data_IF_195026806855
#
_entry.id   IF_195026806855
#
_cell.length_a   1.000
_cell.length_b   1.000
_cell.length_c   1.000
_cell.angle_alpha   90.00
_cell.angle_beta   90.00
_cell.angle_gamma   90.00
#
_symmetry.space_group_name_H-M   'P 1'
#
loop_
_entity.id
_entity.type
_entity.pdbx_description
1 polymer ?
#
# COMPACT_ATOMS: atom_id res chain seq x y z
N UNK A 1 -11.76 8.06 8.90
CA UNK A 1 -10.41 8.58 7.89
C UNK A 1 -10.61 8.94 6.48
N UNK A 2 -10.67 9.59 5.74
CA UNK A 2 -11.43 10.60 4.78
C UNK A 2 -10.49 10.83 3.66
N UNK A 3 -10.75 9.52 2.73
CA UNK A 3 -9.52 9.42 1.56
C UNK A 3 -9.90 10.94 0.50
N UNK A 4 -8.83 10.87 -0.14
CA UNK A 4 -8.69 12.27 -1.03
C UNK A 4 -8.39 12.41 -2.90
N UNK A 5 -8.80 12.68 -3.56
CA UNK A 5 -8.29 13.17 -5.08
C UNK A 5 -7.19 14.43 -4.87
N UNK A 6 -6.29 14.57 -5.23
CA UNK A 6 -5.50 15.72 -5.51
C UNK A 6 -4.95 16.01 -7.29
N UNK A 7 -5.69 17.00 -7.63
CA UNK A 7 -5.68 17.27 -9.22
C UNK A 7 -4.44 17.93 -9.58
N UNK A 8 -3.40 17.10 -10.39
CA UNK A 8 -2.14 17.51 -10.67
C UNK A 8 -2.71 17.66 -12.58
N UNK A 9 -1.62 19.05 -12.68
CA UNK A 9 -1.40 18.71 -13.69
C UNK A 9 0.40 19.50 -14.06
N UNK A 10 0.77 18.78 -14.73
CA UNK A 10 2.37 18.80 -15.18
C UNK A 10 2.69 20.01 -15.59
N UNK A 11 1.87 21.28 -16.69
CA UNK A 11 1.73 22.31 -16.86
C UNK A 11 1.74 23.47 -15.90
N UNK A 12 1.13 23.27 -14.58
CA UNK A 12 0.55 24.56 -13.48
C UNK A 12 1.91 24.72 -13.29
N UNK A 13 1.84 26.15 -12.62
CA UNK A 13 2.62 26.89 -11.78
C UNK A 13 2.78 26.24 -10.29
N UNK A 14 2.44 25.56 -9.85
CA UNK A 14 2.07 24.86 -8.32
C UNK A 14 3.92 24.01 -8.69
N UNK A 15 4.40 24.11 -7.22
CA UNK A 15 5.52 23.29 -7.09
C UNK A 15 5.35 21.98 -6.73
N UNK A 16 4.74 21.20 -7.45
CA UNK A 16 3.83 19.94 -7.17
C UNK A 16 5.34 18.77 -7.42
N UNK A 17 5.51 17.77 -6.71
CA UNK A 17 6.02 16.56 -6.92
C UNK A 17 5.94 15.19 -6.35
N UNK A 18 5.06 14.84 -7.19
CA UNK A 18 3.63 13.74 -6.42
C UNK A 18 4.06 12.71 -5.09
N UNK A 19 5.74 12.35 -5.66
CA UNK A 19 6.54 11.60 -4.81
C UNK A 19 6.56 12.65 -3.00
N UNK A 20 6.85 13.49 -3.02
CA UNK A 20 7.56 14.16 -1.87
C UNK A 20 6.16 15.24 -1.63
N UNK A 21 5.34 16.17 -2.37
CA UNK A 21 4.92 17.18 -1.87
C UNK A 21 3.88 17.84 -3.20
N UNK A 22 2.75 18.09 -2.24
CA UNK A 22 1.50 18.73 -3.42
C UNK A 22 1.11 20.32 -3.01
N UNK A 23 1.45 21.34 -3.48
CA UNK A 23 0.71 22.74 -3.30
C UNK A 23 0.00 22.79 -3.90
N UNK A 24 -1.15 23.86 -2.55
CA UNK A 24 -2.36 24.13 -3.26
C UNK A 24 -2.45 25.84 -2.21
N UNK A 25 -3.85 26.02 -2.74
CA UNK A 25 -4.06 27.21 -2.47
C UNK A 25 -5.03 27.52 -0.72
N UNK A 26 -4.53 28.56 0.18
CA UNK A 26 -5.44 28.52 1.40
C UNK A 26 -6.72 27.99 1.56
N UNK A 27 -7.66 28.10 0.44
CA UNK A 27 -8.74 27.17 -0.08
C UNK A 27 -9.23 26.43 0.35
N UNK A 28 -8.13 25.13 0.21
CA UNK A 28 -7.94 24.05 0.26
C UNK A 28 -7.91 23.31 1.53
N UNK A 29 -7.10 24.64 2.25
CA UNK A 29 -6.52 23.71 3.77
C UNK A 29 -7.38 22.80 4.47
N UNK A 30 -8.13 23.24 4.77
CA UNK A 30 -9.67 22.22 5.56
C UNK A 30 -10.15 21.54 5.08
N UNK A 31 -10.39 21.20 3.73
CA UNK A 31 -10.36 20.02 2.95
C UNK A 31 -9.24 19.16 2.93
N UNK A 32 -7.70 20.02 2.54
CA UNK A 32 -6.34 18.87 2.60
C UNK A 32 -5.88 18.72 4.22
N UNK A 33 -7.05 18.60 5.05
CA UNK A 33 -6.25 18.90 7.05
C UNK A 33 -7.00 17.58 6.79
N UNK A 34 -8.32 17.12 6.37
CA UNK A 34 -8.69 16.23 6.33
C UNK A 34 -8.56 14.54 6.07
N UNK A 35 -7.19 14.55 5.31
CA UNK A 35 -6.15 13.78 4.70
C UNK A 35 -4.96 12.86 5.62
N UNK A 36 -4.28 13.88 6.70
CA UNK A 36 -3.10 13.73 6.98
C UNK A 36 -3.12 12.67 8.10
N UNK A 37 -2.38 10.88 7.67
CA UNK A 37 -2.29 9.98 7.99
C UNK A 37 -3.32 9.03 7.16
N UNK A 38 -3.72 9.67 5.86
CA UNK A 38 -4.64 8.77 5.25
C UNK A 38 -4.47 8.75 3.86
N UNK A 39 -4.68 8.10 2.45
CA UNK A 39 -4.34 7.72 1.39
C UNK A 39 -5.24 8.51 0.51
N UNK A 40 -4.61 9.58 -0.72
CA UNK A 40 -4.76 10.38 -1.97
C UNK A 40 -4.96 9.44 -2.84
N UNK A 41 -5.19 9.99 -3.93
CA UNK A 41 -5.23 9.50 -5.29
C UNK A 41 -5.17 10.53 -6.29
N UNK A 42 -3.59 10.62 -6.89
CA UNK A 42 -3.39 11.75 -8.03
C UNK A 42 -4.10 11.62 -9.20
N UNK A 43 -5.24 12.93 -9.63
CA UNK A 43 -5.74 12.65 -10.96
C UNK A 43 -5.43 13.73 -12.18
N UNK A 44 -5.00 13.36 -13.25
CA UNK A 44 -4.89 14.66 -14.35
C UNK A 44 -6.21 15.06 -15.04
N UNK A 45 -6.71 16.01 -15.20
CA UNK A 45 -7.69 16.59 -15.89
C UNK A 45 -8.04 16.09 -17.75
N UNK A 46 -8.91 15.87 -17.69
CA UNK A 46 -9.32 15.11 -19.47
C UNK A 46 -8.64 16.41 -20.48
N UNK A 47 -8.45 17.23 -20.09
CA UNK A 47 -7.77 18.23 -20.91
C UNK A 47 -5.87 18.13 -21.29
N UNK A 48 -5.94 17.38 -19.80
CA UNK A 48 -3.97 16.97 -20.55
C UNK A 48 -3.56 16.16 -20.93
N UNK A 49 -1.84 16.59 -21.12
CA UNK A 49 -1.95 15.38 -21.91
C UNK A 49 -2.25 13.55 -21.93
N UNK A 50 -2.16 13.29 -20.79
CA UNK A 50 -2.38 11.86 -20.21
C UNK A 50 -3.49 11.79 -18.84
N UNK A 51 -4.87 12.10 -19.67
CA UNK A 51 -5.84 12.07 -18.55
C UNK A 51 -5.99 10.27 -17.80
N UNK A 52 -6.48 10.77 -16.77
CA UNK A 52 -7.12 9.82 -15.85
C UNK A 52 -6.55 9.81 -14.22
N UNK A 53 -6.72 8.72 -13.36
CA UNK A 53 -5.90 8.62 -11.96
C UNK A 53 -4.78 8.27 -12.72
N UNK A 54 -3.79 8.30 -11.47
CA UNK A 54 -2.40 8.23 -12.12
C UNK A 54 -1.68 7.03 -11.23
N UNK A 55 -1.55 7.64 -9.88
CA UNK A 55 -0.52 6.91 -8.55
C UNK A 55 -1.87 7.33 -7.28
N UNK A 56 -1.32 7.29 -5.84
CA UNK A 56 -1.64 7.09 -4.54
C UNK A 56 -0.11 7.41 -4.55
N UNK A 57 -1.10 7.82 -2.95
CA UNK A 57 0.16 8.46 -2.22
C UNK A 57 -0.56 8.64 -0.68
N UNK A 58 0.54 8.73 0.30
CA UNK A 58 -0.35 9.04 2.00
C UNK A 58 0.16 10.05 1.98
N UNK A 59 -0.70 11.47 2.82
CA UNK A 59 -0.07 12.52 2.95
C UNK A 59 0.42 12.33 5.03
N UNK A 60 1.48 12.87 4.80
CA UNK A 60 2.02 12.77 6.48
C UNK A 60 1.52 13.87 6.96
N UNK A 61 1.70 15.43 6.46
CA UNK A 61 1.14 16.40 6.90
C UNK A 61 0.71 17.72 5.85
N UNK A 62 0.12 18.75 6.50
CA UNK A 62 0.04 19.77 6.12
C UNK A 62 1.06 21.17 6.50
N UNK A 63 1.67 21.58 5.78
CA UNK A 63 2.06 22.85 6.13
C UNK A 63 2.40 23.61 5.32
N UNK A 64 1.85 25.52 6.10
CA UNK A 64 2.43 26.61 5.13
C UNK A 64 3.25 26.53 4.18
N UNK A 65 3.38 26.92 2.89
CA UNK A 65 4.82 27.05 1.95
C UNK A 65 5.37 28.30 2.78
N UNK A 66 6.65 28.58 3.07
CA UNK A 66 7.19 29.65 3.57
C UNK A 66 8.01 30.36 2.42
N UNK A 67 7.62 29.75 1.16
CA UNK A 67 7.99 30.52 -0.33
C UNK A 67 7.18 31.16 -0.91
N UNK A 68 5.82 30.69 -0.92
CA UNK A 68 4.87 31.09 -1.68
C UNK A 68 3.52 31.72 -0.55
N UNK A 69 3.40 32.74 -0.53
CA UNK A 69 2.80 33.23 0.74
C UNK A 69 1.13 33.07 0.62
N UNK A 70 0.57 32.60 1.55
CA UNK A 70 -0.62 31.95 1.16
C UNK A 70 -1.09 31.04 0.40
N UNK A 71 -0.08 30.04 0.46
CA UNK A 71 0.22 28.55 -0.63
C UNK A 71 0.75 27.32 0.77
N UNK A 72 -0.05 26.30 0.66
CA UNK A 72 0.20 25.49 1.53
C UNK A 72 0.83 23.99 0.62
N UNK A 73 1.44 23.05 1.51
CA UNK A 73 2.15 21.93 0.73
C UNK A 73 1.20 20.73 1.31
N UNK A 74 0.56 19.97 1.26
CA UNK A 74 0.53 18.57 1.20
C UNK A 74 1.79 17.48 1.02
N UNK A 75 3.00 17.26 2.45
CA UNK A 75 3.95 16.55 2.09
C UNK A 75 3.86 14.83 2.19
N UNK A 76 4.41 14.25 1.44
CA UNK A 76 4.33 13.12 1.29
C UNK A 76 4.90 12.31 1.91
N UNK A 77 4.12 11.35 2.53
CA UNK A 77 4.89 10.19 3.67
C UNK A 77 6.31 9.15 2.65
N UNK A 78 7.24 9.59 3.12
CA UNK A 78 8.42 9.04 2.17
C UNK A 78 7.94 7.39 2.18
N UNK A 79 8.23 6.64 0.75
CA UNK A 79 7.57 5.54 0.22
C UNK A 79 6.16 4.92 0.11
N UNK A 80 5.43 6.26 0.51
CA UNK A 80 4.02 6.05 0.15
C UNK A 80 3.85 6.19 -1.63
N UNK A 81 3.99 6.79 -1.75
CA UNK A 81 3.91 6.79 -3.66
C UNK A 81 4.07 5.65 -4.36
N UNK A 82 2.82 5.57 -5.11
CA UNK A 82 2.75 4.34 -6.30
C UNK A 82 2.21 4.66 -6.97
N UNK A 83 2.84 4.82 -8.03
CA UNK A 83 2.51 5.30 -9.67
C UNK A 83 1.70 3.83 -10.09
N UNK A 84 0.20 4.04 -10.42
CA UNK A 84 -0.42 2.85 -11.28
C UNK A 84 0.45 2.02 -12.67
N UNK A 85 0.68 1.00 -12.74
CA UNK A 85 0.94 -0.01 -13.62
C UNK A 85 -0.01 0.72 -15.45
N UNK A 86 -1.27 1.00 -14.83
CA UNK A 86 -1.79 1.73 -15.84
C UNK A 86 -3.24 2.64 -14.85
N UNK A 87 -2.84 3.96 -16.09
CA UNK A 87 -3.48 4.85 -15.38
C UNK A 87 -5.25 4.80 -15.81
N UNK A 88 -6.35 4.48 -14.79
CA UNK A 88 -7.53 4.35 -14.46
C UNK A 88 -7.76 5.30 -15.39
N UNK A 89 -8.97 5.63 -16.51
CA UNK A 89 -10.46 6.62 -16.80
C UNK A 89 -10.58 7.22 -15.97
N UNK A 90 -10.65 8.70 -16.62
CA UNK A 90 -12.57 9.28 -15.67
C UNK A 90 -13.31 8.58 -15.69
N UNK A 91 -13.34 7.83 -16.57
CA UNK A 91 -14.85 7.02 -17.21
C UNK A 91 -14.67 6.22 -18.13
N UNK A 92 -15.17 4.76 -17.73
CA UNK A 92 -15.33 4.10 -18.75
C UNK A 92 -16.90 3.09 -19.10
N UNK A 93 -16.82 1.94 -19.35
CA UNK A 93 -17.89 1.82 -20.25
C UNK A 93 -19.10 1.31 -19.14
N UNK A 94 -18.86 1.22 -17.77
CA UNK A 94 -19.34 1.32 -16.77
C UNK A 94 -20.00 2.81 -16.11
N UNK A 95 -19.42 3.63 -16.94
CA UNK A 95 -19.72 5.50 -16.44
C UNK A 95 -18.33 6.00 -15.56
N UNK A 96 -18.97 7.05 -14.79
CA UNK A 96 -18.14 7.71 -14.14
C UNK A 96 -17.25 6.91 -13.24
N UNK A 97 -16.16 6.34 -13.00
CA UNK A 97 -14.88 6.18 -11.57
C UNK A 97 -15.66 6.35 -10.75
N UNK A 98 -15.13 8.00 -10.87
CA UNK A 98 -15.51 8.55 -9.25
C UNK A 98 -17.14 8.61 -9.12
N UNK A 99 -18.27 8.27 -8.48
CA UNK A 99 -19.30 8.21 -8.84
C UNK A 99 -20.01 9.02 -8.05
N UNK A 100 -19.06 9.23 -6.79
CA UNK A 100 -20.00 10.74 -5.96
C UNK A 100 -19.76 11.88 -6.71
N UNK A 101 -19.06 12.26 -7.79
CA UNK A 101 -19.34 12.99 -8.34
C UNK A 101 -20.80 13.96 -9.44
N UNK A 102 -21.45 12.79 -9.38
CA UNK A 102 -22.58 13.42 -10.02
C UNK A 102 -23.73 13.75 -8.93
N UNK A 103 -24.13 14.67 -9.45
CA UNK A 103 -25.58 15.73 -8.93
C UNK A 103 -26.87 14.42 -9.02
N UNK A 104 -27.98 14.71 -8.34
CA UNK A 104 -29.18 13.88 -7.63
C UNK A 104 -30.01 14.01 -9.51
N UNK A 105 -29.25 14.91 -10.19
CA UNK A 105 -29.65 14.81 -11.64
C UNK A 105 -28.87 14.12 -12.38
N UNK A 106 -28.51 13.14 -12.32
CA UNK A 106 -27.21 12.37 -12.65
C UNK A 106 -26.29 13.21 -13.80
N UNK A 107 -25.28 14.32 -13.72
CA UNK A 107 -25.18 14.93 -14.16
C UNK A 107 -23.79 15.53 -13.39
N UNK A 108 -22.38 15.59 -13.87
CA UNK A 108 -21.42 15.90 -13.53
C UNK A 108 -21.21 17.19 -12.48
N UNK A 109 -20.96 17.56 -10.97
CA UNK A 109 -20.95 18.11 -10.50
C UNK A 109 -19.24 19.09 -10.72
N UNK A 110 -19.52 20.18 -10.45
CA UNK A 110 -18.53 21.22 -10.24
C UNK A 110 -16.94 20.86 -9.26
N UNK A 111 -17.33 20.06 -8.27
CA UNK A 111 -16.29 19.16 -7.54
C UNK A 111 -15.13 18.87 -8.53
N UNK A 112 -15.61 18.17 -9.84
CA UNK A 112 -14.92 17.62 -10.67
C UNK A 112 -13.55 18.77 -10.77
N UNK A 113 -13.82 19.85 -10.77
CA UNK A 113 -12.63 20.47 -11.17
C UNK A 113 -11.78 21.27 -9.87
N UNK A 114 -12.29 20.86 -8.24
CA UNK A 114 -11.74 21.08 -7.36
C UNK A 114 -10.71 20.33 -7.12
N UNK A 115 -8.96 20.76 -6.94
CA UNK A 115 -8.14 20.43 -6.89
C UNK A 115 -7.84 20.07 -5.63
N UNK A 116 -8.36 20.00 -4.67
CA UNK A 116 -8.62 19.08 -3.98
C UNK A 116 -9.87 18.81 -3.49
N UNK A 117 -10.02 17.47 -3.08
CA UNK A 117 -11.80 17.42 -3.08
C UNK A 117 -11.59 15.39 -1.92
N UNK A 118 -12.56 15.34 -1.18
CA UNK A 118 -12.35 14.50 -1.02
C UNK A 118 -13.19 13.07 -1.53
N UNK A 119 -12.97 11.97 -1.51
CA UNK A 119 -13.70 10.63 -2.21
C UNK A 119 -14.35 9.61 -1.35
N UNK A 120 -15.32 9.19 -1.37
CA UNK A 120 -16.08 8.34 -0.97
C UNK A 120 -15.15 7.02 -0.83
N UNK A 121 -15.06 6.23 -0.04
CA UNK A 121 -14.09 4.76 0.46
C UNK A 121 -14.28 4.10 -1.09
N UNK A 122 -16.13 3.76 -1.94
CA UNK A 122 -16.30 3.07 -2.21
C UNK A 122 -15.84 3.58 -3.98
N UNK A 123 -15.70 4.41 -4.11
CA UNK A 123 -14.62 5.39 -5.68
C UNK A 123 -13.66 5.50 -4.98
N UNK A 124 -12.92 5.71 -4.18
CA UNK A 124 -11.43 5.43 -3.84
C UNK A 124 -11.11 3.51 -4.20
N UNK A 125 -12.10 3.12 -3.86
CA UNK A 125 -11.75 1.49 -3.92
C UNK A 125 -12.07 0.95 -5.42
N UNK A 126 -12.98 1.63 -6.09
CA UNK A 126 -12.80 1.41 -7.62
C UNK A 126 -11.82 1.83 -8.40
N UNK A 127 -11.56 2.74 -7.95
CA UNK A 127 -10.01 3.56 -8.86
C UNK A 127 -8.96 2.79 -8.31
N UNK A 128 -8.61 2.16 -6.87
CA UNK A 128 -7.71 1.22 -7.04
C UNK A 128 -7.99 -0.11 -7.66
N UNK A 129 -8.92 -0.47 -7.38
CA UNK A 129 -9.11 -1.97 -7.94
C UNK A 129 -8.37 -2.51 -9.57
N UNK A 130 -9.04 -0.76 -10.39
CA UNK A 130 -8.43 -0.48 -11.89
C UNK A 130 -7.01 -0.46 -11.88
N UNK A 131 -6.42 0.08 -11.30
CA UNK A 131 -5.35 1.01 -11.06
C UNK A 131 -4.06 0.37 -10.77
N UNK A 132 -4.56 -0.63 -9.62
CA UNK A 132 -4.03 -2.03 -9.28
C UNK A 132 -4.32 -3.52 -9.15
N UNK A 133 -3.68 -4.02 -10.94
CA UNK A 133 -4.73 -5.36 -11.11
C UNK A 133 -4.30 -6.43 -10.24
N UNK A 134 -5.29 -7.04 -10.09
CA UNK A 134 -5.97 -8.18 -8.99
C UNK A 134 -4.83 -9.44 -9.79
N UNK A 135 -4.06 -9.83 -9.93
CA UNK A 135 -2.62 -10.75 -10.79
C UNK A 135 -2.65 -11.44 -9.71
N UNK A 136 -3.27 -11.50 -8.38
CA UNK A 136 -2.72 -12.52 -7.12
C UNK A 136 -3.83 -13.29 -5.99
N UNK A 137 -3.80 -14.22 -5.79
CA UNK A 137 -4.44 -14.50 -5.35
C UNK A 137 -4.28 -13.91 -3.40
N UNK A 138 -5.06 -13.80 -2.73
CA UNK A 138 -5.17 -13.10 -1.10
C UNK A 138 -3.91 -14.15 -0.86
N UNK A 139 -3.12 -13.31 -0.18
CA UNK A 139 -2.16 -14.39 1.13
C UNK A 139 -2.97 -15.32 1.43
N UNK A 140 -2.33 -16.63 1.82
CA UNK A 140 -2.69 -17.84 2.87
C UNK A 140 -3.40 -17.48 3.85
N UNK A 141 -3.06 -16.09 4.75
CA UNK A 141 -3.25 -15.68 6.11
C UNK A 141 -4.58 -14.88 5.84
N UNK A 142 -5.44 -15.22 5.17
CA UNK A 142 -6.99 -14.70 5.24
C UNK A 142 -7.78 -15.68 5.45
N UNK A 143 -7.32 -17.52 4.93
CA UNK A 143 -8.19 -18.00 5.23
C UNK A 143 -8.11 -18.95 6.56
N UNK A 144 -6.92 -18.44 7.10
CA UNK A 144 -6.99 -19.28 8.63
C UNK A 144 -7.74 -18.03 9.39
N UNK A 145 -7.85 -16.81 9.42
CA UNK A 145 -8.67 -16.32 9.59
C UNK A 145 -9.76 -16.30 9.37
N UNK A 146 -10.37 -16.37 8.64
CA UNK A 146 -11.65 -17.28 8.21
C UNK A 146 -12.29 -18.57 8.31
N UNK A 147 -11.22 -19.50 8.74
CA UNK A 147 -11.64 -20.73 9.36
C UNK A 147 -11.35 -20.47 10.62
N UNK A 148 -10.69 -19.80 11.39
CA UNK A 148 -11.05 -19.26 12.56
C UNK A 148 -12.14 -18.69 13.25
N UNK A 149 -12.70 -17.59 12.51
CA UNK A 149 -13.87 -17.07 12.45
C UNK A 149 -15.02 -17.69 12.67
N UNK A 150 -14.80 -18.69 11.61
CA UNK A 150 -16.16 -19.80 11.27
C UNK A 150 -16.72 -21.20 12.17
N UNK A 151 -15.63 -21.26 13.36
CA UNK A 151 -16.05 -21.67 14.47
C UNK A 151 -16.81 -21.34 15.51
N UNK A 152 -17.62 -20.86 15.11
CA UNK A 152 -19.59 -21.35 16.05
C UNK A 152 -20.65 -19.71 15.35
N UNK A 153 -21.49 -20.61 14.39
CA UNK A 153 -22.43 -20.45 14.47
C UNK A 153 -23.59 -21.19 13.86
N UNK A 154 -24.87 -21.88 14.62
CA UNK A 154 -25.41 -22.41 14.72
C UNK A 154 -26.46 -21.96 13.35
N UNK A 155 -26.87 -22.66 12.89
CA UNK A 155 -28.06 -21.95 11.52
C UNK A 155 -28.83 -21.88 12.13
N UNK A 156 -29.41 -20.17 12.06
CA UNK A 156 -30.60 -19.53 12.15
C UNK A 156 -31.07 -18.92 11.14
N UNK A 157 -31.97 -18.95 10.13
CA UNK A 157 -32.88 -18.28 8.82
C UNK A 157 -33.27 -16.99 9.31
N UNK A 158 -31.82 -16.31 8.99
CA UNK A 158 -32.14 -14.92 9.56
C UNK A 158 -31.77 -13.87 8.33
N UNK A 159 -32.82 -13.06 7.47
CA UNK A 159 -32.56 -11.99 6.28
C UNK A 159 -30.93 -11.26 7.12
N UNK A 160 -30.26 -11.51 6.19
CA UNK A 160 -28.70 -10.67 6.58
C UNK A 160 -29.25 -8.98 5.65
N UNK A 161 -29.40 -8.70 6.43
CA UNK A 161 -29.16 -6.96 6.39
C UNK A 161 -27.86 -6.94 6.18
N UNK A 162 -27.48 -7.14 4.63
CA UNK A 162 -25.59 -6.64 4.33
C UNK A 162 -25.10 -5.86 5.38
N UNK A 163 -24.46 -5.62 6.41
CA UNK A 163 -24.29 -4.48 6.92
C UNK A 163 -22.49 -4.13 6.48
N UNK A 164 -23.47 -2.95 5.33
CA UNK A 164 -22.43 -2.20 4.33
C UNK A 164 -21.53 -1.71 5.07
N UNK A 165 -20.95 -1.65 6.34
CA UNK A 165 -19.76 -1.05 7.38
C UNK A 165 -18.83 -2.12 7.11
N UNK A 166 -19.59 -3.51 7.17
CA UNK A 166 -18.63 -4.86 6.79
C UNK A 166 -18.01 -5.23 5.95
N UNK A 167 -18.73 -5.00 5.21
CA UNK A 167 -18.63 -4.97 3.36
C UNK A 167 -17.24 -3.59 3.14
N UNK A 168 -17.48 -2.55 3.61
CA UNK A 168 -16.30 -1.05 3.55
C UNK A 168 -15.11 -1.47 4.18
N UNK A 169 -15.02 -2.02 5.30
CA UNK A 169 -14.28 -2.69 6.22
C UNK A 169 -13.33 -3.69 5.07
N UNK A 170 -13.47 -4.48 4.99
CA UNK A 170 -13.05 -5.34 4.10
C UNK A 170 -12.47 -5.30 2.96
N UNK A 171 -12.89 -4.14 2.20
CA UNK A 171 -13.19 -3.68 1.23
C UNK A 171 -11.70 -2.72 1.40
N UNK A 172 -11.53 -1.68 2.24
CA UNK A 172 -10.35 -1.24 2.76
C UNK A 172 -9.46 -1.90 3.36
N UNK A 173 -9.61 -3.17 4.06
CA UNK A 173 -8.25 -3.66 4.42
C UNK A 173 -7.89 -4.22 3.20
N UNK A 174 -8.52 -5.28 2.14
CA UNK A 174 -8.02 -5.49 0.70
C UNK A 174 -7.37 -4.92 0.05
N UNK A 175 -7.63 -3.20 0.10
CA UNK A 175 -7.04 -2.73 -0.67
C UNK A 175 -5.59 -2.23 0.07
N UNK A 176 -5.89 -1.72 1.24
CA UNK A 176 -4.21 -1.22 1.76
C UNK A 176 -3.59 -2.28 2.08
N UNK A 177 -3.54 -3.77 2.03
CA UNK A 177 -3.04 -5.01 1.45
C UNK A 177 -1.92 -4.76 0.01
N UNK A 178 -2.88 -4.78 -0.48
CA UNK A 178 -2.48 -4.88 -2.17
C UNK A 178 -1.43 -3.84 -2.49
N UNK A 179 -1.79 -2.39 -1.54
CA UNK A 179 -1.27 -1.39 -1.98
C UNK A 179 0.32 -1.53 -1.28
N UNK A 180 0.24 -1.94 0.06
CA UNK A 180 1.36 -2.27 0.84
C UNK A 180 2.33 -3.66 0.12
N UNK A 181 1.70 -4.64 -0.55
CA UNK A 181 2.57 -5.55 -1.11
C UNK A 181 3.07 -4.89 -2.50
N UNK A 182 2.63 -4.22 -3.51
CA UNK A 182 3.06 -3.24 -4.35
C UNK A 182 4.44 -2.40 -3.92
N UNK A 183 3.89 -1.96 -2.96
CA UNK A 183 5.33 -1.19 -2.40
C UNK A 183 6.25 -1.30 -1.92
N UNK A 184 5.91 -2.76 -1.15
CA UNK A 184 7.55 -3.63 -0.94
C UNK A 184 7.88 -4.43 -1.71
N UNK A 185 7.34 -5.17 -2.48
CA UNK A 185 8.07 -5.61 -3.83
C UNK A 185 8.89 -4.80 -4.73
N UNK A 186 8.27 -3.65 -5.28
CA UNK A 186 8.90 -2.22 -5.66
C UNK A 186 10.10 -2.00 -5.33
N UNK A 187 10.06 -1.81 -3.82
CA UNK A 187 11.51 -0.81 -3.10
C UNK A 187 12.41 -2.36 -3.20
N UNK A 188 12.14 -3.43 -3.08
CA UNK A 188 12.87 -4.71 -3.06
C UNK A 188 13.74 -5.09 -4.67
N UNK A 189 12.57 -3.99 -5.59
CA UNK A 189 13.10 -4.44 -6.79
C UNK A 189 12.54 -5.59 -7.49
N UNK A 190 11.59 -6.10 -7.02
CA UNK A 190 10.84 -7.58 -7.14
C UNK A 190 12.34 -8.65 -6.97
N UNK A 191 12.59 -9.16 -5.88
CA UNK A 191 14.01 -9.61 -5.70
C UNK A 191 13.71 -10.05 -4.13
N UNK A 192 13.91 -11.71 -3.77
CA UNK A 192 14.06 -11.72 -2.23
C UNK A 192 15.04 -11.03 -1.33
N UNK A 193 14.66 -10.90 -0.53
CA UNK A 193 15.60 -10.03 0.29
C UNK A 193 16.56 -11.34 0.68
N UNK A 194 16.80 -12.16 1.15
CA UNK A 194 17.62 -13.19 1.67
C UNK A 194 18.07 -13.97 0.37
N UNK A 195 17.47 -14.66 -0.05
CA UNK A 195 18.17 -15.53 -1.38
C UNK A 195 18.81 -14.50 -2.21
N UNK A 196 18.62 -13.61 -2.60
CA UNK A 196 18.98 -12.36 -4.08
C UNK A 196 18.26 -12.66 -5.19
N UNK A 197 17.20 -13.73 -5.17
CA UNK A 197 16.76 -13.97 -6.45
C UNK A 197 15.70 -13.14 -6.97
N UNK A 198 16.29 -12.98 -8.26
CA UNK A 198 14.46 -12.51 -8.91
C UNK A 198 14.24 -13.16 -9.77
N UNK A 199 13.00 -13.72 -9.94
CA UNK A 199 11.66 -14.79 -10.58
C UNK A 199 10.85 -13.88 -11.04
N UNK A 200 10.95 -13.70 -12.53
CA UNK A 200 9.32 -12.83 -13.27
C UNK A 200 9.34 -13.56 -14.44
N UNK A 201 7.65 -13.99 -14.04
CA UNK A 201 7.15 -14.96 -15.10
C UNK A 201 7.15 -13.69 -16.49
N UNK A 202 6.74 -14.52 -17.39
CA UNK A 202 6.31 -13.92 -18.97
C UNK A 202 5.23 -13.01 -19.01
N UNK A 203 4.41 -12.66 -17.91
CA UNK A 203 3.38 -11.80 -17.76
C UNK A 203 3.62 -10.50 -17.05
N UNK A 204 5.15 -9.97 -16.51
CA UNK A 204 6.05 -9.55 -15.72
C UNK A 204 5.55 -10.15 -13.81
N UNK A 205 4.84 -10.73 -13.48
CA UNK A 205 4.88 -10.98 -11.85
C UNK A 205 5.98 -11.80 -11.56
N UNK A 206 6.49 -11.26 -10.43
CA UNK A 206 7.80 -11.53 -9.48
C UNK A 206 7.13 -12.61 -8.99
N UNK A 207 7.59 -13.54 -8.29
CA UNK A 207 7.22 -14.20 -7.49
C UNK A 207 7.70 -14.27 -5.64
N UNK A 208 8.32 -13.09 -5.28
CA UNK A 208 8.29 -12.93 -4.38
C UNK A 208 7.03 -12.24 -4.02
N UNK A 209 6.31 -12.12 -2.29
CA UNK A 209 5.62 -11.89 -1.29
C UNK A 209 6.08 -10.90 -0.78
N UNK A 210 5.28 -10.01 -0.06
CA UNK A 210 5.94 -8.77 0.62
C UNK A 210 4.88 -9.45 1.81
N UNK A 211 5.88 -10.01 2.86
CA UNK A 211 5.58 -9.78 4.32
C UNK A 211 5.87 -8.83 5.17
N UNK A 212 4.98 -8.90 6.39
CA UNK A 212 4.71 -7.95 7.41
C UNK A 212 6.24 -8.37 8.59
N UNK A 213 7.10 -7.83 8.68
CA UNK A 213 7.76 -8.22 9.58
C UNK A 213 7.50 -8.04 10.93
N UNK A 214 6.46 -7.57 11.40
CA UNK A 214 5.27 -7.12 12.37
C UNK A 214 3.99 -7.64 12.28
N UNK A 215 3.37 -8.27 12.47
CA UNK A 215 2.25 -8.85 11.48
C UNK A 215 1.09 -7.91 12.36
N UNK A 216 0.32 -7.37 11.42
CA UNK A 216 -0.63 -6.36 11.69
C UNK A 216 -2.20 -7.14 12.81
N UNK A 217 -1.89 -8.14 13.12
CA UNK A 217 -2.61 -8.44 13.86
C UNK A 217 -2.20 -8.62 15.30
N UNK A 218 -0.72 -8.12 15.27
CA UNK A 218 0.31 -7.60 16.80
C UNK A 218 0.35 -6.40 16.56
N UNK A 219 -0.32 -5.33 15.50
CA UNK A 219 -0.39 -3.33 15.68
C UNK A 219 0.74 -2.79 14.62
N UNK A 220 1.14 -4.25 14.00
CA UNK A 220 2.48 -3.59 12.65
C UNK A 220 1.35 -3.06 11.74
N UNK A 221 1.93 -1.92 11.59
CA UNK A 221 1.52 -0.69 10.28
C UNK A 221 1.56 -0.97 9.15
N UNK A 222 0.72 -0.82 8.09
CA UNK A 222 1.23 -1.06 6.49
C UNK A 222 1.91 -0.18 6.08
N UNK A 223 3.05 -0.26 6.10
CA UNK A 223 4.06 0.56 5.97
C UNK A 223 5.89 0.12 5.17
N UNK A 224 6.14 0.49 4.50
CA UNK A 224 6.96 -0.50 3.45
C UNK A 224 8.36 -0.25 4.72
N UNK A 225 8.54 0.41 6.21
CA UNK A 225 9.73 0.08 6.69
C UNK A 225 9.10 -1.30 7.40
N UNK A 226 7.78 -1.61 7.64
CA UNK A 226 7.67 -3.03 8.32
C UNK A 226 7.47 -4.27 7.25
N UNK A 227 7.98 -4.05 6.00
CA UNK A 227 7.55 -5.00 5.12
C UNK A 227 9.12 -5.67 4.77
N UNK A 228 9.16 -6.52 4.39
CA UNK A 228 10.30 -7.78 3.16
C UNK A 228 9.63 -8.05 2.50
N UNK A 229 10.50 -8.40 1.20
CA UNK A 229 10.17 -9.17 -0.01
C UNK A 229 10.57 -10.40 -0.18
N UNK A 230 9.86 -11.22 -0.14
CA UNK A 230 10.64 -12.96 0.52
C UNK A 230 10.20 -13.76 -0.75
N UNK A 231 10.55 -14.55 -1.72
CA UNK A 231 10.08 -16.12 -1.65
C UNK A 231 9.77 -17.05 -1.47
N UNK A 232 8.07 -17.45 -0.94
CA UNK A 232 7.36 -18.35 -0.72
C UNK A 232 8.39 -19.25 0.24
N UNK A 233 9.31 -20.15 0.24
CA UNK A 233 9.65 -20.97 0.89
C UNK A 233 10.34 -20.11 2.00
N UNK A 234 11.01 -19.00 1.67
CA UNK A 234 11.80 -17.22 2.79
C UNK A 234 11.08 -17.34 3.65
N UNK A 235 9.54 -16.56 2.86
CA UNK A 235 8.63 -16.14 3.71
C UNK A 235 8.02 -17.25 4.99
N UNK A 236 7.59 -18.27 3.92
CA UNK A 236 7.14 -19.73 5.11
C UNK A 236 8.03 -19.97 6.19
N UNK A 237 9.43 -19.72 6.12
CA UNK A 237 10.35 -20.14 7.19
C UNK A 237 10.82 -18.56 8.37
N UNK A 238 10.42 -17.37 7.66
CA UNK A 238 10.47 -15.93 8.40
C UNK A 238 9.37 -16.62 9.61
N UNK A 239 7.87 -16.07 8.78
CA UNK A 239 6.78 -16.23 9.46
C UNK A 239 6.84 -17.36 10.55
N UNK A 240 7.18 -18.45 10.44
CA UNK A 240 7.62 -19.25 11.79
C UNK A 240 8.76 -19.70 12.39
N UNK A 241 9.30 -18.49 12.51
CA UNK A 241 10.79 -18.27 13.11
C UNK A 241 11.70 -19.14 12.96
N UNK A 242 12.23 -19.75 11.71
CA UNK A 242 13.38 -20.16 11.32
C UNK A 242 14.57 -19.57 10.99
N UNK A 243 13.98 -18.77 10.35
CA UNK A 243 14.68 -16.95 9.63
C UNK A 243 14.31 -16.31 10.34
N UNK A 244 15.62 -15.08 10.63
CA UNK A 244 15.20 -13.84 11.37
C UNK A 244 16.38 -12.80 10.92
N UNK A 245 16.32 -11.90 11.17
CA UNK A 245 17.33 -10.64 10.93
C UNK A 245 18.05 -9.91 12.27
N UNK A 246 18.70 -9.41 12.44
CA UNK A 246 19.46 -8.47 12.76
C UNK A 246 19.47 -7.15 12.31
N UNK A 247 19.64 -6.02 13.58
CA UNK A 247 19.63 -4.65 13.00
C UNK A 247 20.41 -4.13 11.92
N UNK A 248 21.44 -5.37 11.39
CA UNK A 248 22.89 -5.12 10.18
C UNK A 248 22.12 -6.00 9.20
N UNK A 249 21.03 -6.27 9.82
CA UNK A 249 20.58 -7.21 8.25
C UNK A 249 21.39 -8.60 7.87
N UNK A 250 21.90 -9.11 9.06
CA UNK A 250 22.22 -10.55 8.72
C UNK A 250 21.28 -11.63 8.72
N UNK A 251 21.21 -12.93 8.17
CA UNK A 251 20.28 -13.69 8.14
C UNK A 251 20.97 -14.52 9.39
N UNK A 252 19.58 -14.57 10.22
CA UNK A 252 19.61 -15.67 11.32
C UNK A 252 19.31 -16.46 11.26
N UNK A 253 19.17 -17.85 11.35
CA UNK A 253 18.91 -19.15 11.25
C UNK A 253 18.87 -19.84 13.10
N UNK A 254 17.70 -20.18 12.78
CA UNK A 254 16.84 -20.76 14.27
C UNK A 254 18.08 -22.40 14.54
N UNK A 255 17.99 -23.00 15.46
CA UNK A 255 18.56 -23.89 15.96
C UNK A 255 17.57 -24.82 15.79
N UNK A 256 16.06 -24.82 15.39
CA UNK A 256 14.86 -25.59 15.30
C UNK A 256 15.07 -26.02 13.78
N UNK A 257 16.27 -25.33 13.14
CA UNK A 257 15.75 -26.01 11.22
C UNK A 257 16.70 -27.49 11.43
N UNK A 258 15.95 -28.12 10.58
CA UNK A 258 16.37 -29.29 11.01
C UNK A 258 17.18 -29.77 9.10
N UNK A 259 17.35 -28.72 8.55
CA UNK A 259 18.41 -29.07 7.15
C UNK A 259 19.55 -27.57 7.54
N UNK A 260 19.89 -27.17 8.49
CA UNK A 260 20.64 -25.72 8.62
C UNK A 260 21.94 -25.15 7.46
N UNK A 261 21.98 -26.55 6.39
CA UNK A 261 22.99 -26.43 5.26
C UNK A 261 22.18 -26.00 4.27
N UNK A 262 21.10 -26.49 3.99
CA UNK A 262 20.04 -26.48 2.84
C UNK A 262 19.33 -24.86 3.28
N UNK A 263 19.39 -24.37 4.50
CA UNK A 263 18.81 -23.42 4.28
C UNK A 263 20.00 -22.02 4.10
N UNK A 264 21.23 -22.53 4.40
CA UNK A 264 22.15 -21.53 4.18
C UNK A 264 22.55 -21.45 2.64
N UNK A 265 22.07 -22.66 1.97
CA UNK A 265 22.61 -22.47 0.86
C UNK A 265 21.98 -21.48 -0.38
N UNK A 266 20.52 -21.08 0.92
CA UNK A 266 19.68 -20.95 -0.48
C UNK A 266 19.34 -19.05 0.40
N UNK A 267 20.54 -18.69 1.41
CA UNK A 267 21.18 -17.29 1.36
C UNK A 267 21.76 -16.88 0.54
N UNK A 268 21.99 -15.53 0.14
CA UNK A 268 22.82 -14.96 -0.72
C UNK A 268 24.26 -15.06 -0.59
N UNK A 269 25.00 -14.90 -1.08
CA UNK A 269 26.39 -14.93 -0.45
C UNK A 269 27.27 -14.10 0.37
N UNK A 270 26.65 -12.62 0.44
CA UNK A 270 27.13 -11.86 1.77
C UNK A 270 26.55 -12.08 3.02
N UNK A 271 25.43 -13.43 2.81
CA UNK A 271 24.98 -13.80 4.49
C UNK A 271 24.00 -12.51 4.89
N UNK A 272 24.00 -11.76 4.40
CA UNK A 272 23.15 -10.54 4.41
C UNK A 272 21.84 -10.52 4.25
N UNK A 273 20.55 -9.61 3.76
CA UNK A 273 19.53 -9.14 3.68
C UNK A 273 19.24 -8.22 2.45
N UNK A 274 19.57 -8.62 1.46
CA UNK A 274 19.55 -7.28 0.38
C UNK A 274 18.09 -6.82 0.79
N UNK A 275 18.36 -5.07 0.95
CA UNK A 275 17.67 -3.93 1.79
C UNK A 275 17.42 -2.93 0.40
N UNK A 276 16.21 -2.19 0.61
CA UNK A 276 16.28 -0.55 -0.31
C UNK A 276 17.57 0.14 0.09
N UNK A 277 17.75 0.89 -1.48
CA UNK A 277 19.23 1.31 -0.86
C UNK A 277 18.65 2.60 -0.70
N UNK A 278 18.12 3.49 -0.79
CA UNK A 278 16.82 4.60 0.15
C UNK A 278 16.50 3.69 1.62
N UNK A 279 17.73 4.40 2.24
CA UNK A 279 17.49 4.47 3.74
C UNK A 279 16.04 4.31 4.57
N UNK A 280 15.24 5.57 3.92
CA UNK A 280 13.68 5.82 4.71
C UNK A 280 13.66 4.66 3.97
N UNK A 281 13.80 3.72 2.78
CA UNK A 281 12.38 3.00 3.05
C UNK A 281 12.64 1.39 3.54
N UNK A 282 14.29 1.22 4.34
CA UNK A 282 14.34 -0.08 4.96
C UNK A 282 13.80 -0.39 6.14
N UNK A 283 13.66 -1.49 6.21
CA UNK A 283 13.30 -2.07 7.51
C UNK A 283 13.86 -1.72 8.99
N UNK A 284 12.80 -1.06 9.30
CA UNK A 284 12.94 -0.31 10.93
C UNK A 284 13.30 -0.97 11.89
N UNK A 285 14.58 -1.11 12.48
CA UNK A 285 14.96 -1.67 13.78
C UNK A 285 14.26 -2.42 14.90
N UNK A 286 13.15 -1.31 15.09
CA UNK A 286 12.23 -1.67 16.43
C UNK A 286 11.23 -2.88 16.00
N UNK A 287 11.13 -3.02 14.19
CA UNK A 287 10.03 -4.40 13.64
C UNK A 287 10.83 -5.30 13.85
N UNK A 288 11.87 -5.36 13.36
CA UNK A 288 13.27 -6.49 13.23
C UNK A 288 13.28 -6.86 14.99
N UNK A 289 13.65 -6.22 15.53
CA UNK A 289 13.87 -6.27 17.20
C UNK A 289 12.34 -6.85 17.35
N UNK A 290 10.89 -6.99 17.55
CA UNK A 290 10.23 -7.36 17.71
C UNK A 290 9.78 -8.80 16.74
N UNK A 291 10.25 -8.83 15.63
CA UNK A 291 10.36 -10.55 15.46
C UNK A 291 11.57 -11.19 15.82
N UNK A 292 12.26 -10.91 16.09
CA UNK A 292 13.39 -11.69 16.72
C UNK A 292 12.89 -11.95 18.57
N UNK A 293 12.16 -11.11 19.21
CA UNK A 293 11.73 -11.69 20.67
C UNK A 293 10.42 -12.35 20.16
N UNK A 294 9.53 -12.38 19.19
CA UNK A 294 8.60 -12.54 19.49
C UNK A 294 7.79 -14.03 18.82
N UNK A 295 8.87 -14.07 17.37
CA UNK A 295 8.71 -14.91 16.22
C UNK A 295 9.83 -15.86 16.45
N UNK A 296 10.98 -15.00 16.16
CA UNK A 296 12.44 -16.19 15.79
C UNK A 296 12.65 -17.15 17.15
N UNK A 297 12.90 -18.30 16.73
CA UNK A 297 13.16 -19.55 17.55
C UNK A 297 14.69 -19.49 17.77
N UNK A 298 14.95 -19.19 18.81
CA UNK A 298 16.74 -18.75 18.94
C UNK A 298 17.14 -20.32 19.31
#
# INVERSE_FOLDING_TARGET
MTKGVFLHRPDSIYDDVPEERYQFPAQYHGRASQFIGDWIVYYEPVKSRNPGYFAIARVSEISPDRTAPGMFRAVIEPGSYMQFPSRVPFQDDDGLIERGLLNDAGKISGRAQAAVRPISIADFDRILSRGIPEDEPLPRLIQDDLENSAFREERSDFIIEVDRSRESRLTSRLVRDRVFRSLVIQAYDRRCAVTGLQLINGGGRAEVEAAHIMPVASGGPDKITNGIALSGTVHWMFDRGLIGLTDDFDVLISRQVNDPDGVKSMINPSGRAIVPTDCALQPHPRYLAWHREHCFKA
#
